data_IF_588310123206
#
_entry.id   IF_588310123206
#
_cell.length_a   1.000
_cell.length_b   1.000
_cell.length_c   1.000
_cell.angle_alpha   90.00
_cell.angle_beta   90.00
_cell.angle_gamma   90.00
#
_symmetry.space_group_name_H-M   'P 1'
#
loop_
_entity.id
_entity.type
_entity.pdbx_description
1 polymer ?
#
# COMPACT_ATOMS: atom_id res chain seq x y z
N UNK A 1 -11.07 1.71 2.22
CA UNK A 1 -10.69 2.34 1.06
C UNK A 1 -11.69 3.06 0.13
N UNK A 2 -11.95 4.45 -0.35
CA UNK A 2 -12.86 5.38 -0.40
C UNK A 2 -12.59 4.81 -1.98
N UNK A 3 -13.72 4.56 -2.64
CA UNK A 3 -14.09 4.37 -3.89
C UNK A 3 -14.97 5.47 -4.75
N UNK A 4 -15.23 5.62 -5.90
CA UNK A 4 -16.13 6.72 -6.68
C UNK A 4 -16.63 6.35 -7.59
N UNK A 5 -17.90 6.12 -7.68
CA UNK A 5 -18.70 5.55 -9.25
C UNK A 5 -18.86 6.76 -10.43
N UNK A 6 -18.24 7.93 -9.93
CA UNK A 6 -18.17 8.98 -11.07
C UNK A 6 -17.70 9.98 -10.52
N UNK A 7 -17.28 11.02 -11.70
CA UNK A 7 -16.49 12.37 -10.77
C UNK A 7 -16.86 13.15 -10.51
N UNK A 8 -18.39 13.06 -10.33
CA UNK A 8 -19.29 14.25 -9.70
C UNK A 8 -19.07 13.80 -8.11
N UNK A 9 -19.21 12.01 -7.42
CA UNK A 9 -19.12 11.41 -5.87
C UNK A 9 -17.13 11.84 -6.15
N UNK A 10 -16.40 11.44 -7.25
CA UNK A 10 -14.89 11.69 -6.44
C UNK A 10 -14.90 13.48 -6.13
N UNK A 11 -15.34 13.98 -6.68
CA UNK A 11 -15.20 16.04 -6.61
C UNK A 11 -15.97 16.14 -4.80
N UNK A 12 -16.66 15.46 -4.57
CA UNK A 12 -17.36 15.34 -3.45
C UNK A 12 -16.89 14.84 -2.48
N UNK A 13 -16.49 13.50 -2.52
CA UNK A 13 -15.54 12.93 -1.30
C UNK A 13 -14.52 13.99 -1.10
N UNK A 14 -13.88 14.53 -2.00
CA UNK A 14 -12.56 15.51 -2.13
C UNK A 14 -12.69 16.74 -1.57
N UNK A 15 -13.86 17.69 -1.61
CA UNK A 15 -14.36 18.63 -1.01
C UNK A 15 -14.47 18.36 0.63
N UNK A 16 -15.53 17.26 0.82
CA UNK A 16 -15.68 16.56 1.99
C UNK A 16 -14.12 16.39 3.15
N UNK A 17 -13.15 16.11 2.48
CA UNK A 17 -12.17 16.18 3.39
C UNK A 17 -11.38 17.63 4.11
N UNK A 18 -12.35 18.83 3.64
CA UNK A 18 -11.96 20.05 4.52
C UNK A 18 -10.81 20.54 4.79
N UNK A 19 -9.52 20.12 3.86
CA UNK A 19 -8.28 20.62 3.78
C UNK A 19 -7.48 20.24 1.87
N UNK A 20 -6.62 21.09 1.25
CA UNK A 20 -6.13 20.83 0.34
C UNK A 20 -4.93 20.03 -0.07
N UNK A 21 -5.04 18.76 0.04
CA UNK A 21 -3.96 17.68 -0.34
C UNK A 21 -3.97 18.13 -1.83
N UNK A 22 -2.34 17.50 -1.65
CA UNK A 22 -2.08 16.81 -3.32
C UNK A 22 -2.94 15.47 -3.75
N UNK A 23 -3.95 15.46 -4.50
CA UNK A 23 -4.77 13.99 -4.51
C UNK A 23 -4.23 13.21 -5.33
N UNK A 24 -3.98 12.16 -5.11
CA UNK A 24 -4.07 11.14 -5.94
C UNK A 24 -5.03 10.25 -6.42
N UNK A 25 -5.69 10.36 -7.92
CA UNK A 25 -6.73 9.56 -8.51
C UNK A 25 -6.25 8.56 -9.18
N UNK A 26 -6.45 7.53 -9.04
CA UNK A 26 -5.99 6.28 -9.55
C UNK A 26 -7.27 5.45 -10.02
N UNK A 27 -7.03 4.77 -11.23
CA UNK A 27 -8.40 4.08 -11.28
C UNK A 27 -8.34 2.47 -10.43
N UNK A 28 -9.46 1.98 -10.23
CA UNK A 28 -9.84 0.83 -9.54
C UNK A 28 -8.75 -0.45 -10.02
N UNK A 29 -7.95 -0.92 -9.87
CA UNK A 29 -7.93 -2.26 -10.53
C UNK A 29 -8.17 -3.58 -9.54
N UNK A 30 -8.55 -3.96 -9.97
CA UNK A 30 -9.79 -5.45 -9.97
C UNK A 30 -8.31 -6.64 -9.22
N UNK A 31 -8.85 -7.21 -8.03
CA UNK A 31 -7.47 -7.85 -7.41
C UNK A 31 -8.00 -8.13 -6.19
N UNK A 32 -6.54 -8.54 -5.71
CA UNK A 32 -6.00 -9.03 -4.09
C UNK A 32 -5.70 -7.87 -4.44
N UNK A 33 -5.08 -7.47 -2.90
CA UNK A 33 -4.52 -6.28 -1.91
C UNK A 33 -3.51 -6.95 -0.99
N UNK A 34 -2.51 -6.87 -1.55
CA UNK A 34 -1.02 -7.09 -1.12
C UNK A 34 -0.20 -6.17 0.03
N UNK A 35 0.20 -6.40 1.17
CA UNK A 35 1.17 -5.40 1.54
C UNK A 35 2.52 -5.94 1.71
N UNK A 36 3.47 -5.63 1.02
CA UNK A 36 4.81 -6.12 1.41
C UNK A 36 6.01 -5.16 2.70
N UNK A 37 6.96 -5.68 2.91
CA UNK A 37 7.79 -5.15 3.38
C UNK A 37 8.71 -5.46 3.23
N UNK A 38 9.54 -4.01 2.66
CA UNK A 38 11.38 -4.49 2.75
C UNK A 38 11.85 -3.88 3.63
N UNK A 39 13.09 -4.59 4.07
CA UNK A 39 14.34 -3.71 4.52
C UNK A 39 15.66 -3.80 3.58
N UNK A 40 16.10 -2.62 3.23
CA UNK A 40 16.81 -1.99 2.67
C UNK A 40 18.53 -1.58 3.21
N UNK A 41 19.17 -1.19 2.21
CA UNK A 41 20.55 -0.64 2.57
C UNK A 41 21.22 -0.01 1.55
N UNK A 42 20.98 1.44 1.83
CA UNK A 42 21.22 2.42 0.75
C UNK A 42 20.74 2.10 -0.59
N UNK A 43 19.68 1.94 -0.98
CA UNK A 43 19.10 1.77 -2.08
C UNK A 43 19.36 0.17 -2.50
N UNK A 44 20.09 -0.87 -1.84
CA UNK A 44 19.96 -2.65 -2.40
C UNK A 44 18.71 -3.03 -1.22
N UNK A 45 17.53 -3.88 -1.93
CA UNK A 45 16.39 -4.51 -1.02
C UNK A 45 18.08 -5.81 -0.27
N UNK A 46 17.92 -5.97 0.96
CA UNK A 46 18.39 -6.74 2.24
C UNK A 46 17.62 -7.96 2.36
N UNK A 47 16.12 -7.47 2.68
CA UNK A 47 15.30 -8.44 2.96
C UNK A 47 13.85 -7.78 2.81
N UNK A 48 13.10 -8.83 1.90
CA UNK A 48 11.91 -8.83 1.95
C UNK A 48 10.43 -9.79 2.56
N UNK A 49 9.23 -9.47 2.88
CA UNK A 49 8.48 -10.40 3.10
C UNK A 49 6.89 -9.66 2.47
N UNK A 50 5.95 -10.35 1.69
CA UNK A 50 4.66 -9.90 1.42
C UNK A 50 3.86 -11.18 2.29
N UNK A 51 2.21 -10.27 2.40
CA UNK A 51 1.65 -10.72 2.89
C UNK A 51 -0.03 -10.28 2.69
N UNK A 52 -0.78 -10.86 2.94
CA UNK A 52 -2.32 -10.91 2.64
C UNK A 52 -3.14 -10.48 3.67
N UNK A 53 -3.71 -9.15 4.24
CA UNK A 53 -4.91 -9.42 4.97
C UNK A 53 -5.92 -10.24 5.19
N UNK A 54 -6.36 -10.89 6.25
CA UNK A 54 -7.61 -12.19 6.17
C UNK A 54 -8.72 -11.63 6.53
N UNK A 55 -8.50 -10.56 8.09
CA UNK A 55 -9.56 -10.19 8.83
C UNK A 55 -8.56 -9.16 9.27
N UNK A 56 -9.05 -7.68 9.62
CA UNK A 56 -8.72 -6.19 10.62
C UNK A 56 -9.73 -6.98 12.28
N UNK A 57 -9.18 -6.65 12.98
CA UNK A 57 -9.67 -6.46 14.70
C UNK A 57 -9.22 -5.12 14.95
N UNK A 58 -10.28 -4.82 16.08
CA UNK A 58 -11.96 -4.75 15.24
C UNK A 58 -12.30 -4.19 14.00
N UNK A 59 -13.12 -5.22 13.42
CA UNK A 59 -13.82 -4.40 11.75
C UNK A 59 -14.22 -3.67 11.85
N UNK A 60 -13.86 -2.71 12.92
CA UNK A 60 -14.82 -1.16 12.47
C UNK A 60 -13.73 0.09 13.13
N UNK A 61 -12.40 -0.26 14.18
CA UNK A 61 -11.70 0.41 14.82
C UNK A 61 -10.32 -0.12 15.04
N UNK A 62 -9.64 -1.10 14.34
CA UNK A 62 -8.66 -1.76 15.20
C UNK A 62 -7.25 -1.85 14.39
N UNK A 63 -6.00 -1.16 15.10
CA UNK A 63 -4.87 -2.03 14.64
C UNK A 63 -4.00 -2.59 14.62
N UNK A 64 -5.46 -3.60 14.67
CA UNK A 64 -5.24 -5.50 14.94
C UNK A 64 -5.43 -5.55 13.32
N UNK A 65 -4.36 -6.68 12.97
CA UNK A 65 -4.95 -7.72 11.39
C UNK A 65 -4.22 -8.86 11.90
N UNK A 66 -5.07 -9.99 11.45
CA UNK A 66 -4.31 -11.62 11.16
C UNK A 66 -3.75 -11.32 9.52
N UNK A 67 -2.70 -11.84 9.51
CA UNK A 67 -2.04 -11.46 8.04
C UNK A 67 -1.63 -12.66 7.68
N UNK A 68 -1.68 -13.85 6.58
CA UNK A 68 -0.76 -14.90 5.57
C UNK A 68 0.51 -14.53 5.34
N UNK A 69 1.42 -14.99 5.76
CA UNK A 69 2.29 -14.63 4.98
C UNK A 69 2.28 -15.61 3.47
N UNK A 70 2.51 -14.97 2.36
CA UNK A 70 2.48 -15.01 0.65
C UNK A 70 4.00 -15.33 0.24
N UNK A 71 4.03 -15.85 -1.20
CA UNK A 71 5.51 -15.78 -1.30
C UNK A 71 5.79 -14.16 -2.25
N UNK A 72 6.74 -13.94 -1.61
CA UNK A 72 6.99 -12.45 -1.68
C UNK A 72 8.01 -12.64 -3.27
N UNK A 73 8.14 -13.56 -4.06
CA UNK A 73 9.18 -13.21 -4.95
C UNK A 73 8.12 -12.56 -6.21
N UNK A 74 6.56 -12.66 -6.42
CA UNK A 74 5.88 -11.92 -7.57
C UNK A 74 6.48 -10.33 -7.50
N UNK A 75 6.72 -10.04 -6.09
CA UNK A 75 7.10 -8.18 -5.71
C UNK A 75 8.54 -8.22 -6.05
N UNK A 76 9.80 -8.83 -5.75
CA UNK A 76 10.85 -8.46 -6.11
C UNK A 76 10.88 -7.93 -6.88
N UNK A 77 11.29 -7.46 -8.38
CA UNK A 77 11.07 -6.73 -9.08
C UNK A 77 10.58 -5.13 -8.67
N UNK A 78 9.41 -5.26 -8.34
CA UNK A 78 9.32 -3.70 -8.34
C UNK A 78 9.54 -3.24 -7.03
N UNK A 79 9.94 -3.93 -5.99
CA UNK A 79 10.53 -3.73 -4.60
C UNK A 79 11.88 -3.31 -5.19
N UNK A 80 12.63 -3.91 -5.61
CA UNK A 80 14.01 -3.54 -5.91
C UNK A 80 13.97 -1.90 -6.97
N UNK A 81 13.30 -2.24 -8.01
CA UNK A 81 13.08 -0.69 -8.74
C UNK A 81 12.90 0.31 -7.42
N UNK A 82 11.67 0.25 -6.55
CA UNK A 82 11.29 1.83 -5.88
C UNK A 82 11.94 1.49 -4.72
N UNK A 83 13.24 0.94 -4.26
CA UNK A 83 14.37 0.99 -3.33
C UNK A 83 15.86 1.34 -3.79
N UNK A 84 15.83 0.88 -5.19
CA UNK A 84 16.75 1.42 -5.83
C UNK A 84 17.13 3.22 -6.33
N UNK A 85 15.87 3.26 -6.68
CA UNK A 85 15.09 4.50 -7.01
C UNK A 85 15.59 5.82 -6.16
N UNK A 86 14.75 5.42 -4.83
CA UNK A 86 14.46 5.88 -3.48
C UNK A 86 15.59 6.19 -2.52
N UNK A 87 17.04 5.75 -2.89
CA UNK A 87 18.20 5.43 -1.81
C UNK A 87 17.91 4.80 -0.75
N UNK A 88 16.63 4.03 -0.88
CA UNK A 88 16.24 3.89 0.74
C UNK A 88 17.13 2.84 1.79
N UNK A 89 17.03 3.36 3.10
CA UNK A 89 17.98 2.67 4.24
C UNK A 89 17.17 2.25 5.51
N UNK A 90 16.71 1.28 5.56
CA UNK A 90 16.26 0.85 6.66
C UNK A 90 14.98 -0.02 6.68
N UNK A 91 13.93 0.01 6.84
CA UNK A 91 12.59 -0.55 7.45
C UNK A 91 11.32 0.15 6.34
N UNK A 92 10.70 -0.49 5.10
CA UNK A 92 9.83 0.26 4.38
C UNK A 92 8.43 -0.38 4.09
N UNK A 93 6.93 -0.14 4.16
CA UNK A 93 5.82 -0.68 4.08
C UNK A 93 5.71 -0.36 2.02
N UNK A 94 6.34 -0.50 1.33
CA UNK A 94 6.34 -0.24 -0.21
C UNK A 94 4.90 -0.74 -0.56
#
# INVERSE_FOLDING_TARGET
>A
MSIAGSTDEAIEQVEALGFTPTLLLQSLVPGEDFCVAALADKGRLAAMMAYRNLTTFPRKAGAGAVRETVDAEPFREAVEKVVAASGWDGLAEP
#
